data_IF_246722614674
#
_entry.id   IF_246722614674
#
_cell.length_a   1.000
_cell.length_b   1.000
_cell.length_c   1.000
_cell.angle_alpha   90.00
_cell.angle_beta   90.00
_cell.angle_gamma   90.00
#
_symmetry.space_group_name_H-M   'P 1'
#
loop_
_entity.id
_entity.type
_entity.pdbx_description
1 polymer ?
#
# COMPACT_ATOMS: atom_id res chain seq x y z
N UNK A 1 9.97 -1.02 21.98
CA UNK A 1 10.61 -0.78 21.15
C UNK A 1 9.74 -0.41 20.07
N UNK A 2 8.88 -0.88 19.59
CA UNK A 2 7.90 -1.59 18.56
C UNK A 2 6.84 -0.16 18.00
N UNK A 3 6.47 0.60 18.89
CA UNK A 3 5.28 1.90 18.93
C UNK A 3 6.66 3.04 18.59
N UNK A 4 8.03 3.15 18.59
CA UNK A 4 8.81 4.21 17.84
C UNK A 4 9.19 4.16 17.06
N UNK A 5 9.16 2.64 16.38
CA UNK A 5 9.48 2.25 14.44
C UNK A 5 7.31 2.63 14.37
N UNK A 6 6.71 2.40 14.91
CA UNK A 6 4.99 2.73 14.35
C UNK A 6 4.88 4.24 14.21
N UNK A 7 5.73 4.96 14.81
CA UNK A 7 5.41 6.53 14.68
C UNK A 7 6.59 7.05 14.09
N UNK A 8 7.56 6.47 13.83
CA UNK A 8 8.57 6.94 12.55
C UNK A 8 7.97 6.68 11.01
N UNK A 9 7.47 5.67 11.06
CA UNK A 9 6.90 4.91 9.28
C UNK A 9 5.53 5.94 9.70
N UNK A 10 5.10 6.58 11.03
CA UNK A 10 3.90 7.28 10.62
C UNK A 10 4.30 9.12 10.15
N UNK A 11 5.36 9.15 10.61
CA UNK A 11 6.30 10.49 10.40
C UNK A 11 6.86 11.11 8.85
N UNK A 12 7.32 9.92 8.37
CA UNK A 12 7.50 9.17 7.71
C UNK A 12 6.44 8.99 6.46
N UNK A 13 5.56 8.17 6.35
CA UNK A 13 4.64 7.82 5.01
C UNK A 13 3.65 9.49 5.20
N UNK A 14 3.73 10.77 6.58
CA UNK A 14 2.71 12.18 5.91
C UNK A 14 3.68 13.01 5.24
N UNK A 15 4.87 12.53 5.61
CA UNK A 15 6.28 13.04 4.55
C UNK A 15 6.25 12.90 3.12
N UNK A 16 6.32 11.56 3.20
CA UNK A 16 6.22 11.42 1.26
C UNK A 16 5.14 11.52 1.28
N UNK A 17 3.32 11.46 1.52
CA UNK A 17 2.12 11.77 1.30
C UNK A 17 2.30 13.23 0.59
N UNK A 18 2.77 14.14 1.81
CA UNK A 18 2.92 15.57 1.03
C UNK A 18 3.99 15.89 0.17
N UNK A 19 5.12 15.64 0.40
CA UNK A 19 6.30 15.22 -1.30
C UNK A 19 5.29 15.12 -2.56
N UNK A 20 4.46 13.73 -2.18
CA UNK A 20 4.08 13.13 -3.24
C UNK A 20 2.42 13.91 -3.57
N UNK A 21 1.85 15.11 -3.01
CA UNK A 21 0.40 15.85 -3.59
C UNK A 21 1.16 16.73 -4.10
N UNK A 22 2.48 17.27 -4.58
CA UNK A 22 3.20 18.73 -4.35
C UNK A 22 3.09 18.60 -6.27
N UNK A 23 3.04 17.51 -6.75
CA UNK A 23 3.27 17.23 -7.84
C UNK A 23 2.40 17.68 -8.92
N UNK A 24 1.70 17.99 -10.32
CA UNK A 24 0.53 18.14 -10.76
C UNK A 24 -0.09 16.88 -11.92
N UNK A 25 -1.09 16.15 -11.93
CA UNK A 25 -2.10 16.61 -11.28
C UNK A 25 -2.63 15.83 -9.74
N UNK A 26 -3.39 16.79 -9.32
CA UNK A 26 -3.09 16.41 -7.66
C UNK A 26 -4.59 15.54 -7.72
N UNK A 27 -5.75 15.76 -8.63
CA UNK A 27 -6.94 14.80 -8.42
C UNK A 27 -6.19 13.50 -8.60
N UNK A 28 -5.54 12.93 -9.73
CA UNK A 28 -5.61 12.05 -9.77
C UNK A 28 -4.50 10.80 -8.74
N UNK A 29 -3.79 11.69 -7.99
CA UNK A 29 -3.26 11.57 -5.96
C UNK A 29 -4.16 11.06 -5.49
N UNK A 30 -4.96 12.36 -5.34
CA UNK A 30 -5.81 11.89 -4.32
C UNK A 30 -7.23 11.01 -4.81
N UNK A 31 -7.35 10.56 -6.13
CA UNK A 31 -7.99 9.29 -6.53
C UNK A 31 -7.76 7.97 -6.29
N UNK A 32 -6.30 7.96 -6.57
CA UNK A 32 -4.82 6.34 -6.06
C UNK A 32 -5.30 6.50 -4.85
N UNK A 33 -4.88 7.70 -4.26
CA UNK A 33 -4.92 7.72 -2.01
C UNK A 33 -6.30 6.59 -1.46
N UNK A 34 -7.22 6.95 -2.36
CA UNK A 34 -8.78 6.75 -1.80
C UNK A 34 -9.03 5.29 -1.94
N UNK A 35 -8.78 4.87 -3.50
CA UNK A 35 -8.59 3.78 -3.91
C UNK A 35 -8.03 2.89 -3.40
N UNK A 36 -6.97 3.06 -3.34
CA UNK A 36 -5.95 2.25 -2.52
C UNK A 36 -5.98 2.11 -1.41
N UNK A 37 -6.10 2.50 -0.46
CA UNK A 37 -7.02 2.70 1.08
C UNK A 37 -8.21 1.86 0.98
N UNK A 38 -9.08 2.40 0.26
CA UNK A 38 -10.16 1.43 0.13
C UNK A 38 -9.89 -0.32 0.23
N UNK A 39 -9.89 -0.56 -0.75
CA UNK A 39 -8.97 -2.18 -1.37
C UNK A 39 -8.07 -2.40 -0.35
N UNK A 40 -6.98 -1.87 0.34
CA UNK A 40 -6.32 -2.25 1.04
C UNK A 40 -6.70 -2.25 2.57
N UNK A 41 -7.54 -2.03 3.07
CA UNK A 41 -8.80 -2.39 4.21
C UNK A 41 -8.86 -3.36 4.07
N UNK A 42 -10.07 -3.47 3.24
CA UNK A 42 -11.07 -4.50 2.42
C UNK A 42 -10.13 -5.90 2.66
N UNK A 43 -9.23 -5.78 1.86
CA UNK A 43 -8.06 -7.13 1.92
C UNK A 43 -7.92 -7.15 3.13
N UNK A 44 -6.72 -6.18 3.74
CA UNK A 44 -6.63 -6.50 5.33
C UNK A 44 -7.59 -6.86 6.44
N UNK A 45 -9.08 -6.67 6.65
CA UNK A 45 -9.79 -6.90 7.48
C UNK A 45 -10.22 -8.43 7.20
N UNK A 46 -10.37 -8.92 5.60
CA UNK A 46 -10.26 -10.49 5.41
C UNK A 46 -8.94 -11.20 6.14
N UNK A 47 -8.06 -10.67 5.89
CA UNK A 47 -6.76 -11.51 6.38
C UNK A 47 -6.53 -11.65 7.38
N UNK A 48 -7.10 -10.81 8.23
CA UNK A 48 -7.10 -10.47 9.81
C UNK A 48 -8.07 -11.50 10.33
N UNK A 49 -9.37 -11.45 9.40
CA UNK A 49 -10.60 -11.92 10.36
C UNK A 49 -10.61 -13.92 10.19
N UNK A 50 -10.07 -14.20 8.82
CA UNK A 50 -9.16 -15.38 8.66
C UNK A 50 -8.49 -15.74 9.53
N UNK A 51 -8.04 -14.97 10.36
CA UNK A 51 -6.73 -15.35 11.45
C UNK A 51 -5.31 -15.87 10.49
N UNK A 52 -5.38 -15.41 9.22
CA UNK A 52 -4.29 -15.65 8.37
C UNK A 52 -2.99 -14.87 9.01
N UNK A 53 -3.09 -13.63 9.80
CA UNK A 53 -2.24 -12.85 9.91
C UNK A 53 -2.67 -12.00 10.77
N UNK A 54 -1.89 -11.21 12.43
CA UNK A 54 -2.15 -10.83 13.08
C UNK A 54 -1.05 -9.67 13.34
N UNK A 55 -2.15 -8.44 13.67
CA UNK A 55 -1.24 -6.78 14.01
C UNK A 55 -1.49 -6.98 15.62
N UNK A 56 -0.58 -7.48 16.26
CA UNK A 56 -0.36 -7.51 18.11
C UNK A 56 -0.32 -6.11 18.35
N UNK A 57 0.61 -4.85 17.50
CA UNK A 57 0.91 -3.36 18.27
C UNK A 57 1.03 -2.42 16.93
N UNK A 58 -0.11 -1.91 16.69
CA UNK A 58 -1.28 -1.36 15.99
C UNK A 58 -1.98 -0.10 16.82
N UNK A 59 -1.99 1.23 16.01
CA UNK A 59 -3.01 2.05 16.18
C UNK A 59 -4.11 2.26 16.95
N UNK A 60 -4.79 2.56 17.45
CA UNK A 60 -6.44 2.41 17.20
C UNK A 60 -6.47 1.20 17.61
N UNK A 61 -5.87 0.10 18.51
CA UNK A 61 -6.07 -0.92 18.33
C UNK A 61 -7.51 -1.55 18.88
N UNK A 62 -8.01 -1.17 19.65
CA UNK A 62 -10.04 -0.66 20.57
C UNK A 62 -10.44 -0.84 19.12
N UNK A 63 -10.69 -0.40 18.19
CA UNK A 63 -11.56 0.03 17.09
C UNK A 63 -11.29 -0.69 15.73
N UNK A 64 -9.76 -0.84 15.46
CA UNK A 64 -9.52 -1.35 14.23
C UNK A 64 -8.64 -2.65 14.56
N UNK A 65 -9.01 -3.82 13.56
CA UNK A 65 -8.66 -5.54 13.57
C UNK A 65 -7.56 -5.57 12.94
N UNK A 66 -7.19 -4.45 11.90
CA UNK A 66 -6.38 -4.57 11.21
C UNK A 66 -4.98 -3.03 10.89
N UNK A 67 -3.92 -3.22 10.19
CA UNK A 67 -3.03 -2.11 10.47
C UNK A 67 -3.20 -0.88 9.66
N UNK A 68 -4.15 0.27 10.60
CA UNK A 68 -4.26 1.42 10.01
C UNK A 68 -3.11 2.34 9.13
N UNK A 69 -1.73 2.32 9.87
CA UNK A 69 -1.12 2.59 9.10
C UNK A 69 -0.55 2.67 7.77
N UNK A 70 -0.71 0.97 7.77
CA UNK A 70 -0.07 0.13 6.49
C UNK A 70 -1.43 0.50 5.44
N UNK A 71 -3.02 0.39 5.33
CA UNK A 71 -3.75 0.57 5.02
C UNK A 71 -4.00 2.39 4.20
N UNK A 72 -4.31 2.85 4.99
CA UNK A 72 -4.28 4.33 5.15
C UNK A 72 -3.16 4.71 4.64
N UNK A 73 -1.94 4.91 4.56
CA UNK A 73 -0.65 5.61 5.14
C UNK A 73 0.05 4.75 3.63
N UNK A 74 1.01 4.10 4.31
CA UNK A 74 2.01 3.73 3.97
C UNK A 74 1.45 3.05 2.52
N UNK A 75 0.86 1.75 2.01
CA UNK A 75 0.00 1.25 1.32
C UNK A 75 0.02 2.63 0.42
N UNK A 76 -0.93 3.21 0.14
CA UNK A 76 -1.71 4.73 -1.01
C UNK A 76 -0.17 5.23 -1.26
N UNK A 77 0.51 5.73 -0.24
CA UNK A 77 1.64 6.49 -0.46
C UNK A 77 2.37 5.82 -1.71
N UNK A 78 2.63 4.80 -1.36
CA UNK A 78 3.72 3.94 -2.37
C UNK A 78 3.04 3.46 -3.60
N UNK A 79 1.67 3.44 -4.11
CA UNK A 79 0.90 3.39 -5.21
C UNK A 79 0.79 4.82 -5.76
N UNK A 80 0.64 5.69 -4.96
CA UNK A 80 0.93 7.11 -5.82
C UNK A 80 2.51 7.65 -6.46
N UNK A 81 3.44 6.57 -5.69
CA UNK A 81 5.27 7.03 -5.93
C UNK A 81 4.94 5.81 -7.50
N UNK A 82 4.18 4.91 -7.11
CA UNK A 82 4.32 3.68 -8.36
C UNK A 82 3.42 4.71 -9.96
N UNK A 83 2.54 5.23 -9.88
CA UNK A 83 1.79 5.54 -10.32
C UNK A 83 2.07 6.84 -11.18
N UNK A 84 3.07 7.74 -10.27
CA UNK A 84 3.82 8.77 -10.98
C UNK A 84 5.08 8.36 -11.96
N UNK A 85 5.74 7.27 -11.63
CA UNK A 85 7.21 6.82 -12.10
C UNK A 85 6.80 5.94 -13.61
N UNK A 86 5.42 5.10 -13.39
CA UNK A 86 4.64 4.50 -14.21
C UNK A 86 4.07 5.76 -15.57
N UNK A 87 3.69 6.65 -15.13
CA UNK A 87 2.64 7.24 -16.33
C UNK A 87 3.04 7.34 -17.27
N UNK A 88 4.34 7.58 -17.88
CA UNK A 88 4.51 7.64 -19.33
C UNK A 88 5.59 6.22 -19.82
N UNK A 89 5.47 4.89 -18.89
CA UNK A 89 6.44 4.08 -18.80
C UNK A 89 5.64 2.59 -19.85
N UNK A 90 6.08 2.37 -20.71
CA UNK A 90 6.23 0.86 -21.46
C UNK A 90 5.07 0.02 -21.04
N UNK A 91 4.65 -0.66 -21.14
CA UNK A 91 3.95 -2.32 -20.36
C UNK A 91 4.98 -3.21 -19.74
N UNK A 92 6.02 -3.15 -20.45
CA UNK A 92 7.13 -3.89 -19.54
C UNK A 92 7.74 -3.30 -18.46
N UNK A 93 7.83 -1.84 -18.61
CA UNK A 93 8.18 -1.40 -17.23
C UNK A 93 7.61 -0.94 -16.38
N UNK A 94 6.07 -1.39 -17.23
CA UNK A 94 5.51 -1.17 -15.74
C UNK A 94 5.20 -2.03 -15.17
N UNK A 95 5.38 -3.53 -15.41
CA UNK A 95 5.31 -4.67 -14.73
C UNK A 95 6.64 -4.92 -13.85
N UNK A 96 7.46 -4.46 -14.48
CA UNK A 96 9.02 -4.95 -13.66
C UNK A 96 9.36 -3.41 -12.80
N UNK A 97 8.62 -2.31 -12.74
CA UNK A 97 8.34 -1.20 -11.37
C UNK A 97 7.88 -1.59 -10.57
N UNK A 98 6.51 -2.45 -10.87
CA UNK A 98 5.63 -2.70 -9.87
C UNK A 98 5.82 -3.67 -9.25
N UNK A 99 6.97 -4.74 -9.74
CA UNK A 99 7.54 -5.60 -8.96
C UNK A 99 8.54 -5.21 -8.35
N UNK A 100 9.29 -4.65 -8.38
CA UNK A 100 10.60 -3.60 -7.83
C UNK A 100 9.74 -3.14 -6.77
N UNK A 101 8.57 -2.46 -6.56
CA UNK A 101 7.78 -1.67 -5.53
C UNK A 101 7.50 -2.54 -4.44
N UNK A 102 6.59 -4.29 -5.13
CA UNK A 102 6.27 -5.15 -4.41
C UNK A 102 7.32 -5.73 -3.54
N UNK A 103 8.30 -6.05 -4.33
CA UNK A 103 9.59 -6.50 -3.58
C UNK A 103 10.20 -5.96 -2.03
N UNK A 104 10.65 -4.33 -2.66
CA UNK A 104 10.85 -3.60 -1.53
C UNK A 104 9.98 -3.71 -0.38
N UNK A 105 8.22 -3.46 -0.30
CA UNK A 105 7.29 -3.97 0.37
C UNK A 105 7.33 -4.95 1.19
N UNK A 106 7.32 -5.81 0.46
CA UNK A 106 7.28 -7.36 0.99
C UNK A 106 8.83 -7.71 1.81
N UNK A 107 9.94 -7.20 1.19
CA UNK A 107 11.17 -7.40 2.10
C UNK A 107 10.79 -6.76 3.24
N UNK A 108 10.37 -5.39 3.49
CA UNK A 108 9.99 -4.43 4.37
C UNK A 108 8.69 -5.11 5.37
N UNK A 109 8.06 -6.13 5.06
CA UNK A 109 6.94 -6.47 5.71
C UNK A 109 7.83 -8.12 6.29
N UNK A 110 9.19 -8.72 5.47
CA UNK A 110 9.42 -9.95 6.34
C UNK A 110 9.90 -9.09 7.15
N UNK A 111 10.76 -8.37 7.14
CA UNK A 111 11.62 -7.61 8.53
C UNK A 111 10.85 -7.31 9.68
N UNK A 112 10.06 -6.82 9.32
CA UNK A 112 8.98 -6.48 10.81
C UNK A 112 8.27 -7.62 11.08
N UNK A 113 7.99 -8.55 10.10
CA UNK A 113 7.29 -10.15 10.87
C UNK A 113 8.76 -10.68 12.03
N UNK A 114 9.81 -10.34 10.95
CA UNK A 114 11.29 -11.54 12.24
C UNK A 114 11.58 -10.81 13.11
N UNK A 115 11.60 -9.45 13.04
CA UNK A 115 12.47 -9.20 13.79
C UNK A 115 11.69 -7.97 15.04
N UNK A 116 9.87 -7.47 14.69
CA UNK A 116 8.69 -6.94 15.90
C UNK A 116 8.07 -8.01 15.53
N UNK A 117 7.12 -6.78 16.81
CA UNK A 117 5.95 -7.68 17.30
C UNK A 117 4.64 -6.68 16.57
N UNK A 118 5.12 -6.24 15.13
CA UNK A 118 4.24 -5.65 14.39
C UNK A 118 3.30 -6.58 13.65
N UNK A 119 4.01 -7.77 13.39
CA UNK A 119 3.01 -8.63 12.48
C UNK A 119 3.29 -9.55 12.42
N UNK A 120 2.43 -10.94 12.60
CA UNK A 120 2.65 -11.86 12.58
C UNK A 120 1.96 -13.19 11.93
N UNK A 121 2.83 -14.07 11.47
CA UNK A 121 1.90 -14.43 10.05
C UNK A 121 1.47 -16.00 11.05
N UNK A 122 0.36 -16.33 10.71
CA UNK A 122 -0.10 -18.02 11.34
C UNK A 122 0.46 -18.81 10.09
N UNK A 123 -1.29 -18.40 8.97
CA UNK A 123 -1.08 -19.34 7.52
C UNK A 123 -0.75 -18.26 6.71
N UNK A 124 -0.67 -16.85 6.66
CA UNK A 124 0.13 -15.93 5.83
C UNK A 124 1.07 -16.35 5.40
N UNK A 125 2.10 -15.83 4.53
CA UNK A 125 3.29 -16.17 3.99
C UNK A 125 3.55 -14.96 2.67
N UNK A 126 5.11 -14.33 2.79
CA UNK A 126 5.67 -13.56 2.16
C UNK A 126 5.31 -13.42 1.16
N UNK A 127 5.06 -14.86 0.38
CA UNK A 127 4.53 -14.98 -1.22
C UNK A 127 2.92 -14.28 -1.19
N UNK A 128 2.07 -14.52 -0.28
CA UNK A 128 0.33 -14.23 -0.43
C UNK A 128 0.71 -12.75 -0.32
N UNK A 129 1.73 -11.53 0.52
CA UNK A 129 1.91 -9.97 0.60
C UNK A 129 2.26 -9.87 -0.64
N UNK A 130 3.15 -10.42 -1.26
CA UNK A 130 4.07 -10.05 -2.75
C UNK A 130 2.57 -10.22 -3.91
N UNK A 131 2.26 -10.91 -4.14
CA UNK A 131 1.41 -11.68 -4.88
C UNK A 131 -0.23 -10.82 -4.67
N UNK A 132 -0.53 -10.33 -3.57
CA UNK A 132 -1.78 -9.74 -3.15
C UNK A 132 -1.66 -8.18 -3.91
N UNK A 133 -0.19 -7.16 -3.45
CA UNK A 133 -0.15 -6.37 -3.57
C UNK A 133 0.63 -6.22 -4.67
N UNK A 134 1.18 -7.43 -5.55
CA UNK A 134 1.06 -6.60 -6.99
C UNK A 134 0.11 -6.88 -7.94
N UNK A 135 -1.12 -7.73 -7.39
CA UNK A 135 -2.42 -7.67 -7.95
C UNK A 135 -2.97 -6.14 -7.97
N UNK A 136 -3.11 -6.07 -6.93
CA UNK A 136 -3.50 -4.54 -6.21
C UNK A 136 -3.21 -3.73 -6.92
N UNK A 137 -1.44 -3.43 -6.64
CA UNK A 137 -1.02 -2.26 -8.01
C UNK A 137 -1.14 -1.95 -8.82
N UNK A 138 -1.29 -3.21 -9.65
CA UNK A 138 -1.41 -3.04 -11.15
C UNK A 138 -3.16 -3.12 -11.21
N UNK A 139 -3.92 -3.63 -10.36
CA UNK A 139 -5.52 -3.46 -10.80
C UNK A 139 -5.55 -1.79 -10.33
N UNK A 140 -5.48 -1.07 -9.16
CA UNK A 140 -5.67 0.68 -9.02
C UNK A 140 -4.90 1.80 -10.28
N UNK A 141 -3.52 1.13 -10.66
CA UNK A 141 -3.10 1.84 -12.52
C UNK A 141 -4.30 1.61 -12.60
N UNK A 142 -4.47 0.45 -13.50
CA UNK A 142 -5.53 -0.29 -14.33
C UNK A 142 -6.89 0.63 -14.78
N UNK A 143 -7.71 0.92 -13.06
CA UNK A 143 -8.52 1.71 -13.26
C UNK A 143 -8.60 2.66 -13.29
N UNK A 144 -7.00 3.42 -13.09
CA UNK A 144 -6.93 4.92 -13.10
C UNK A 144 -6.81 5.27 -14.39
N UNK A 145 -5.98 4.32 -15.06
CA UNK A 145 -5.98 4.51 -16.40
C UNK A 145 -7.33 4.35 -17.63
N UNK A 146 -8.34 3.73 -16.79
CA UNK A 146 -9.68 3.73 -17.39
C UNK A 146 -10.54 4.80 -17.37
N UNK A 147 -10.32 5.60 -15.63
CA UNK A 147 -10.77 7.18 -15.64
C UNK A 147 -10.15 8.02 -16.54
N UNK A 148 -8.88 8.35 -16.41
CA UNK A 148 -7.97 8.95 -17.48
C UNK A 148 -8.33 9.15 -19.21
N UNK A 149 -8.67 7.97 -19.44
CA UNK A 149 -9.06 7.36 -21.11
C UNK A 149 -10.44 8.33 -21.04
N UNK A 150 -11.69 7.96 -19.83
CA UNK A 150 -12.55 8.89 -20.23
C UNK A 150 -12.79 9.94 -20.21
N UNK A 151 -12.12 10.40 -19.74
CA UNK A 151 -11.63 12.29 -18.79
C UNK A 151 -11.46 12.92 -20.65
N UNK A 152 -10.95 12.04 -21.17
CA UNK A 152 -10.31 12.81 -22.36
C UNK A 152 -11.37 12.67 -23.54
N UNK A 153 -12.27 12.10 -23.85
CA UNK A 153 -13.41 12.10 -24.58
C UNK A 153 -14.53 12.60 -23.97
N UNK A 154 -14.61 13.74 -23.09
CA UNK A 154 -15.31 14.82 -22.38
C UNK A 154 -14.61 15.68 -22.81
#
# INVERSE_FOLDING_TARGET
MERIILWSLLIIGITLLFSSLRKPPIKNWILIFSLSSCFSTFFGVLVVEEKMLEYPVRFLSNYFSSSLLYEYLLFPVVCIYFYQTTYRSRYLNIVLQCILYTTVLTIIEFFFERYTELIKYHTWTWIYTFISTFLLMMFIRFLMQLINRKERYI
#
